data_IF_466570496140
#
_entry.id   IF_466570496140
#
_cell.length_a   1.000
_cell.length_b   1.000
_cell.length_c   1.000
_cell.angle_alpha   90.00
_cell.angle_beta   90.00
_cell.angle_gamma   90.00
#
_symmetry.space_group_name_H-M   'P 1'
#
loop_
_entity.id
_entity.type
_entity.pdbx_description
1 polymer ?
#
# COMPACT_ATOMS: atom_id res chain seq x y z
N UNK A 1 49.02 -5.89 28.32
CA UNK A 1 47.85 -5.15 28.09
C UNK A 1 46.83 -4.10 28.24
N UNK A 2 47.20 -2.88 28.01
CA UNK A 2 46.36 -1.76 29.14
C UNK A 2 44.69 -2.03 29.35
N UNK A 3 44.64 -2.29 30.40
CA UNK A 3 42.52 -2.06 31.00
C UNK A 3 41.77 -2.00 29.87
N UNK A 4 42.11 -0.30 29.18
CA UNK A 4 41.05 -0.30 28.42
C UNK A 4 40.97 -0.73 26.88
N UNK A 5 42.77 -1.37 26.52
CA UNK A 5 41.70 -2.73 25.67
C UNK A 5 41.01 -3.93 25.57
N UNK A 6 40.91 -4.37 27.30
CA UNK A 6 40.81 -5.58 27.79
C UNK A 6 39.11 -5.10 27.93
N UNK A 7 38.69 -4.15 28.51
CA UNK A 7 37.12 -3.30 28.59
C UNK A 7 36.38 -3.31 27.00
N UNK A 8 37.39 -2.97 26.19
CA UNK A 8 37.24 -2.57 24.84
C UNK A 8 36.44 -4.07 23.73
N UNK A 9 37.67 -5.12 24.20
CA UNK A 9 37.44 -6.60 23.60
C UNK A 9 36.39 -7.01 24.06
N UNK A 10 36.30 -7.09 25.30
CA UNK A 10 34.66 -7.39 26.26
C UNK A 10 33.78 -6.79 25.59
N UNK A 11 33.57 -5.65 25.36
CA UNK A 11 32.18 -4.96 24.64
C UNK A 11 32.08 -5.34 23.02
N UNK A 12 33.25 -5.39 22.64
CA UNK A 12 33.06 -6.22 20.92
C UNK A 12 32.70 -7.37 21.22
N UNK A 13 33.18 -8.13 22.24
CA UNK A 13 32.54 -9.71 22.03
C UNK A 13 31.23 -9.54 22.66
N UNK A 14 30.65 -8.74 23.72
CA UNK A 14 29.18 -9.20 24.26
C UNK A 14 28.23 -8.09 22.27
N UNK A 15 28.62 -7.55 21.71
CA UNK A 15 27.84 -6.63 20.58
C UNK A 15 27.80 -7.84 19.56
N UNK A 16 29.14 -8.78 19.48
CA UNK A 16 28.83 -9.94 18.64
C UNK A 16 27.85 -10.84 18.90
N UNK A 17 27.73 -10.98 20.28
CA UNK A 17 26.46 -12.48 20.74
C UNK A 17 25.27 -11.29 20.96
N UNK A 18 25.12 -10.46 20.63
CA UNK A 18 23.80 -9.41 20.49
C UNK A 18 23.53 -9.27 19.08
N UNK A 19 24.37 -9.39 18.28
CA UNK A 19 24.12 -9.42 17.06
C UNK A 19 23.56 -11.05 16.54
N UNK A 20 24.29 -12.05 16.85
CA UNK A 20 24.13 -12.87 16.68
C UNK A 20 22.73 -13.84 17.23
N UNK A 21 22.22 -13.33 18.60
CA UNK A 21 20.50 -13.11 18.78
C UNK A 21 19.99 -12.40 18.01
N UNK A 22 20.21 -11.14 17.64
CA UNK A 22 18.83 -10.44 16.63
C UNK A 22 19.27 -11.11 15.49
N UNK A 23 20.16 -11.88 14.72
CA UNK A 23 19.86 -12.93 13.44
C UNK A 23 18.92 -13.76 13.77
N UNK A 24 19.52 -14.56 14.68
CA UNK A 24 18.24 -15.33 15.42
C UNK A 24 17.00 -15.37 15.48
N UNK A 25 16.82 -14.25 15.83
CA UNK A 25 15.67 -14.17 16.16
C UNK A 25 14.77 -13.76 15.20
N UNK A 26 14.83 -13.03 13.86
CA UNK A 26 15.15 -12.48 12.89
C UNK A 26 14.90 -13.52 11.79
N UNK A 27 15.52 -14.57 11.80
CA UNK A 27 15.62 -15.33 10.98
C UNK A 27 14.60 -16.52 11.60
N UNK A 28 14.11 -16.85 12.82
CA UNK A 28 13.09 -17.60 13.24
C UNK A 28 11.47 -16.73 13.06
N UNK A 29 11.75 -15.71 13.00
CA UNK A 29 10.45 -14.71 12.89
C UNK A 29 10.16 -14.97 11.34
N UNK A 30 10.95 -14.40 10.66
CA UNK A 30 10.99 -15.06 9.04
C UNK A 30 10.28 -16.25 8.44
N UNK A 31 10.85 -17.25 9.45
CA UNK A 31 9.64 -18.55 9.08
C UNK A 31 8.98 -18.56 9.49
N UNK A 32 8.35 -18.08 10.61
CA UNK A 32 7.08 -18.15 11.14
C UNK A 32 6.52 -17.01 10.09
N UNK A 33 6.87 -16.03 9.79
CA UNK A 33 5.85 -15.39 8.24
C UNK A 33 5.35 -16.36 7.28
N UNK A 34 6.35 -16.63 6.91
CA UNK A 34 6.92 -17.35 5.76
C UNK A 34 5.53 -18.79 5.85
N UNK A 35 5.67 -19.75 6.87
CA UNK A 35 4.77 -20.33 7.05
C UNK A 35 3.24 -20.28 7.45
N UNK A 36 3.00 -18.96 7.58
CA UNK A 36 1.42 -18.01 8.18
C UNK A 36 0.72 -17.71 6.86
N UNK A 37 1.21 -17.14 6.08
CA UNK A 37 0.64 -16.11 5.65
C UNK A 37 -0.32 -15.77 4.14
N UNK A 38 0.69 -16.36 3.15
CA UNK A 38 -0.58 -15.97 1.82
C UNK A 38 -1.45 -16.75 1.51
N UNK A 39 -1.39 -17.95 1.47
CA UNK A 39 -2.58 -19.31 1.36
C UNK A 39 -3.99 -18.79 1.87
N UNK A 40 -3.76 -18.49 3.17
CA UNK A 40 -4.65 -18.38 4.36
C UNK A 40 -5.37 -16.70 3.93
N UNK A 41 -4.65 -15.84 3.88
CA UNK A 41 -4.99 -14.69 3.39
C UNK A 41 -6.00 -14.50 2.09
N UNK A 42 -5.18 -15.48 1.19
CA UNK A 42 -6.20 -15.44 -0.28
C UNK A 42 -7.40 -16.21 0.17
N UNK A 43 -7.40 -16.75 0.48
CA UNK A 43 -8.52 -17.85 0.97
C UNK A 43 -9.92 -16.88 1.79
N UNK A 44 -9.48 -16.38 1.73
CA UNK A 44 -10.27 -15.59 3.46
C UNK A 44 -10.64 -14.53 2.36
N UNK A 45 -9.35 -14.26 1.84
CA UNK A 45 -10.47 -12.37 0.41
C UNK A 45 -10.81 -12.97 -0.53
N UNK A 46 -11.00 -14.68 -1.28
CA UNK A 46 -12.11 -14.55 -2.10
C UNK A 46 -13.31 -14.20 -1.88
N UNK A 47 -13.61 -14.27 -1.10
CA UNK A 47 -15.24 -13.81 -0.69
C UNK A 47 -15.40 -12.31 -0.63
N UNK A 48 -14.34 -11.18 -0.92
CA UNK A 48 -14.87 -9.96 -0.09
C UNK A 48 -15.05 -9.75 -1.86
N UNK A 49 -15.62 -8.59 -1.83
CA UNK A 49 -15.90 -7.51 -3.03
C UNK A 49 -14.37 -6.86 -3.50
N UNK A 50 -13.96 -6.89 -5.15
CA UNK A 50 -12.75 -6.11 -5.06
C UNK A 50 -12.24 -5.20 -4.68
N UNK A 51 -13.12 -3.86 -4.18
CA UNK A 51 -12.40 -2.96 -3.40
C UNK A 51 -12.17 -2.81 -2.01
N UNK A 52 -13.01 -4.11 -1.03
CA UNK A 52 -12.55 -4.03 0.11
C UNK A 52 -10.88 -5.02 -0.25
N UNK A 53 -10.91 -6.12 -1.25
CA UNK A 53 -9.85 -6.71 -1.38
C UNK A 53 -8.49 -5.61 -1.64
N UNK A 54 -9.03 -4.18 -2.63
CA UNK A 54 -8.05 -3.43 -2.65
C UNK A 54 -7.49 -2.50 -1.37
N UNK A 55 -8.16 -2.21 -0.59
CA UNK A 55 -8.40 -1.41 0.64
C UNK A 55 -7.43 -2.53 1.58
N UNK A 56 -7.67 -3.53 2.10
CA UNK A 56 -6.62 -4.29 3.07
C UNK A 56 -5.64 -4.61 1.95
N UNK A 57 -5.49 -5.09 1.15
CA UNK A 57 -3.66 -5.24 0.22
C UNK A 57 -3.51 -3.87 0.40
N UNK A 58 -3.79 -2.58 0.58
CA UNK A 58 -3.62 -1.41 0.51
C UNK A 58 -2.45 -1.18 2.05
N UNK A 59 -3.77 -1.93 3.27
CA UNK A 59 -3.63 -1.50 4.92
C UNK A 59 -2.45 -2.68 4.72
N UNK A 60 -2.10 -3.76 4.53
CA UNK A 60 -1.23 -4.34 4.91
C UNK A 60 0.21 -4.33 4.14
N UNK A 61 0.31 -3.17 2.79
CA UNK A 61 1.54 -2.74 2.16
C UNK A 61 1.89 -1.53 2.69
N UNK A 62 1.00 -0.91 3.66
CA UNK A 62 1.06 -0.03 4.77
C UNK A 62 1.99 -0.47 5.66
N UNK A 63 1.42 -1.35 6.20
CA UNK A 63 1.81 -1.65 7.78
C UNK A 63 3.49 -2.32 7.61
N UNK A 64 3.57 -2.77 5.79
CA UNK A 64 5.18 -3.28 5.77
C UNK A 64 6.14 -2.31 5.90
N UNK A 65 5.95 -0.75 5.64
CA UNK A 65 6.77 -0.18 5.79
C UNK A 65 6.75 0.37 7.05
N UNK A 66 8.06 0.98 7.54
CA UNK A 66 8.08 1.84 8.41
C UNK A 66 7.74 3.34 8.63
N UNK A 67 7.59 3.53 7.59
CA UNK A 67 7.00 5.08 7.10
C UNK A 67 5.49 5.42 6.31
N UNK A 68 5.26 6.53 6.60
CA UNK A 68 4.15 6.65 5.23
C UNK A 68 4.86 7.16 4.16
N UNK A 69 5.98 7.42 4.46
CA UNK A 69 6.37 8.04 3.13
C UNK A 69 6.81 7.20 1.55
N UNK A 70 6.64 7.54 0.82
CA UNK A 70 7.59 6.32 -0.39
C UNK A 70 6.37 5.30 -0.59
N UNK A 71 4.99 5.10 -0.24
CA UNK A 71 4.40 4.16 -0.58
C UNK A 71 4.19 4.20 -1.83
N UNK A 72 4.16 2.85 -2.82
CA UNK A 72 3.84 2.78 -3.83
C UNK A 72 2.00 2.03 -3.91
N UNK A 73 1.37 3.54 -4.51
CA UNK A 73 -0.51 3.00 -4.60
C UNK A 73 -0.48 1.78 -5.83
N UNK A 74 -1.36 1.26 -5.72
CA UNK A 74 -2.16 0.29 -6.78
C UNK A 74 -2.78 1.12 -7.65
N UNK A 75 -2.57 1.35 -9.54
CA UNK A 75 -3.34 2.47 -9.52
C UNK A 75 -4.98 2.11 -9.45
N UNK A 76 -5.59 0.93 -9.79
CA UNK A 76 -7.21 0.84 -8.97
C UNK A 76 -7.64 1.38 -8.10
N UNK A 77 -6.63 1.11 -6.85
CA UNK A 77 -6.80 1.77 -5.65
C UNK A 77 -6.87 2.87 -5.51
N UNK A 78 -5.88 4.02 -6.46
CA UNK A 78 -5.75 5.46 -6.29
C UNK A 78 -7.09 6.40 -7.23
N UNK A 79 -7.46 5.19 -7.96
CA UNK A 79 -9.02 6.00 -8.86
C UNK A 79 -10.06 5.37 -7.65
N UNK A 80 -10.17 4.50 -7.25
CA UNK A 80 -11.39 4.64 -5.96
C UNK A 80 -11.10 5.86 -4.85
N UNK A 81 -9.86 6.15 -4.80
CA UNK A 81 -9.33 7.43 -3.68
C UNK A 81 -9.89 8.91 -4.11
N UNK A 82 -9.71 8.53 -5.38
CA UNK A 82 -9.77 10.09 -6.12
C UNK A 82 -11.14 10.17 -6.48
N UNK A 83 -11.91 9.33 -6.19
CA UNK A 83 -13.87 9.41 -6.51
C UNK A 83 -14.27 9.37 -5.12
N UNK A 84 -13.73 8.82 -4.09
CA UNK A 84 -13.38 9.24 -2.47
C UNK A 84 -13.76 10.89 -2.08
N UNK A 85 -12.52 11.41 -2.61
CA UNK A 85 -11.81 12.62 -2.59
C UNK A 85 -12.76 13.80 -3.53
N UNK A 86 -13.82 13.09 -4.50
CA UNK A 86 -14.78 13.78 -5.65
C UNK A 86 -16.55 13.88 -4.62
N UNK A 87 -16.19 12.92 -3.83
CA UNK A 87 -17.64 12.68 -2.91
C UNK A 87 -17.61 13.40 -1.63
N UNK A 88 -16.78 13.30 -1.28
CA UNK A 88 -16.19 14.33 -0.02
C UNK A 88 -14.82 14.39 0.08
N UNK A 89 -14.43 15.42 0.12
CA UNK A 89 -12.76 16.15 -0.05
C UNK A 89 -12.80 16.14 1.89
N UNK A 90 -13.63 16.84 2.75
CA UNK A 90 -13.78 17.14 4.09
C UNK A 90 -13.82 15.58 4.65
N UNK A 91 -14.71 14.21 4.10
CA UNK A 91 -14.37 13.23 5.04
C UNK A 91 -13.04 12.34 4.39
N UNK A 92 -12.92 12.92 3.49
CA UNK A 92 -11.19 12.23 2.61
C UNK A 92 -10.17 12.38 3.65
N UNK A 93 -10.08 13.63 4.29
CA UNK A 93 -9.05 14.51 4.64
C UNK A 93 -8.83 14.17 5.78
N UNK A 94 -10.32 13.77 6.91
CA UNK A 94 -10.43 13.52 8.31
C UNK A 94 -9.68 11.48 8.34
N UNK A 95 -10.61 10.49 7.66
CA UNK A 95 -10.36 9.45 7.18
C UNK A 95 -8.86 8.87 7.15
N UNK A 96 -7.76 10.10 6.17
CA UNK A 96 -6.81 10.23 6.29
C UNK A 96 -5.85 10.51 7.37
N UNK A 97 -5.94 11.50 7.89
CA UNK A 97 -5.23 12.17 9.22
C UNK A 97 -5.82 10.81 10.39
N UNK A 98 -6.96 10.48 10.68
CA UNK A 98 -7.12 9.77 11.74
C UNK A 98 -6.48 8.26 11.25
N UNK A 99 -5.63 8.28 10.22
CA UNK A 99 -5.33 6.71 9.77
C UNK A 99 -6.08 5.99 9.48
N UNK A 100 -7.35 5.78 9.37
CA UNK A 100 -8.65 4.49 9.20
C UNK A 100 -7.83 3.98 8.21
N UNK A 101 -7.81 4.44 6.88
CA UNK A 101 -7.28 3.55 5.68
C UNK A 101 -6.10 4.39 5.24
N UNK A 102 -5.50 3.47 5.16
CA UNK A 102 -4.69 3.93 3.69
C UNK A 102 -4.61 5.03 2.44
N UNK A 103 -4.89 5.77 2.72
CA UNK A 103 -5.09 7.12 1.67
C UNK A 103 -3.78 8.20 1.46
N UNK A 104 -3.78 7.83 0.29
CA UNK A 104 -2.60 8.70 -0.62
C UNK A 104 -3.01 10.71 -0.47
N UNK A 105 -1.72 11.30 0.12
CA UNK A 105 -2.09 12.96 -0.02
C UNK A 105 -3.00 13.30 -1.40
N UNK A 106 -3.35 14.59 -0.89
CA UNK A 106 -3.77 15.83 -2.39
C UNK A 106 -2.42 15.60 -2.91
N UNK A 107 -1.46 15.68 -2.65
CA UNK A 107 0.06 15.98 -3.51
C UNK A 107 -0.16 14.75 -4.40
N UNK A 108 0.33 13.86 -3.95
CA UNK A 108 0.07 12.31 -4.15
C UNK A 108 -1.10 12.12 -5.48
N UNK A 109 -2.09 12.47 -4.97
CA UNK A 109 -3.40 12.16 -6.10
C UNK A 109 -3.17 13.32 -7.36
N UNK A 110 -2.49 14.92 -6.77
CA UNK A 110 -2.64 15.33 -8.00
C UNK A 110 -1.49 14.80 -8.81
N UNK A 111 -0.79 14.24 -8.26
CA UNK A 111 0.68 13.78 -9.30
C UNK A 111 0.26 12.79 -10.17
N UNK A 112 -0.94 11.59 -9.69
CA UNK A 112 -1.45 10.90 -10.93
C UNK A 112 -2.17 11.52 -11.70
N UNK A 113 -3.32 12.18 -10.97
CA UNK A 113 -4.22 12.62 -11.77
C UNK A 113 -3.54 13.82 -13.12
N UNK A 114 -2.73 14.07 -12.88
CA UNK A 114 -1.87 14.51 -14.12
C UNK A 114 -1.31 14.22 -15.19
N UNK A 115 -0.78 12.32 -14.74
CA UNK A 115 -0.55 11.37 -15.37
C UNK A 115 -1.79 10.74 -16.53
N UNK A 116 -3.19 11.20 -16.65
CA UNK A 116 -3.87 11.38 -17.27
C UNK A 116 -4.13 12.17 -18.60
N UNK A 117 -3.94 11.55 -19.47
CA UNK A 117 -3.43 13.13 -20.10
C UNK A 117 -5.25 13.62 -20.68
N UNK A 118 -5.21 14.64 -20.38
CA UNK A 118 -6.48 15.39 -20.99
C UNK A 118 -6.20 16.08 -21.87
N UNK A 119 -5.77 15.93 -23.19
CA UNK A 119 -5.85 16.28 -24.16
C UNK A 119 -6.89 17.44 -24.41
N UNK A 120 -6.72 18.62 -25.43
CA UNK A 120 -8.01 19.33 -25.52
C UNK A 120 -8.86 18.43 -26.41
N UNK A 121 -10.40 18.47 -26.40
CA UNK A 121 -11.24 18.27 -27.56
C UNK A 121 -11.53 16.56 -26.19
N UNK A 122 -12.11 15.58 -27.49
CA UNK A 122 -12.93 14.55 -26.46
C UNK A 122 -11.64 13.26 -26.41
N UNK A 123 -11.28 12.77 -25.34
CA UNK A 123 -10.66 11.65 -24.91
C UNK A 123 -10.96 10.39 -26.08
N UNK A 124 -10.66 10.27 -27.32
CA UNK A 124 -10.69 9.28 -28.14
C UNK A 124 -11.06 7.17 -27.43
N UNK A 125 -9.79 7.69 -26.38
CA UNK A 125 -10.17 6.28 -25.35
C UNK A 125 -11.16 6.45 -24.31
N UNK A 126 -11.69 7.19 -24.10
CA UNK A 126 -12.96 7.05 -23.30
C UNK A 126 -14.05 7.08 -23.99
N UNK A 127 -14.00 7.78 -25.77
CA UNK A 127 -15.17 8.04 -26.78
C UNK A 127 -15.59 5.94 -26.51
N UNK A 128 -13.92 5.50 -27.26
CA UNK A 128 -13.98 3.99 -27.33
C UNK A 128 -14.66 3.11 -26.30
N UNK A 129 -13.94 3.40 -24.85
CA UNK A 129 -14.77 2.81 -23.89
C UNK A 129 -16.46 3.09 -23.97
N UNK A 130 -16.85 3.99 -23.69
CA UNK A 130 -18.72 4.38 -23.63
C UNK A 130 -18.90 3.44 -25.24
N UNK A 131 -18.53 4.09 -26.08
CA UNK A 131 -19.07 3.06 -27.59
C UNK A 131 -19.30 1.57 -27.39
N UNK A 132 -18.62 0.39 -26.91
CA UNK A 132 -17.57 -0.02 -26.07
C UNK A 132 -19.27 -0.85 -25.28
N UNK A 133 -19.55 -0.13 -24.08
CA UNK A 133 -20.55 -0.01 -23.14
C UNK A 133 -22.14 0.15 -24.04
N UNK A 134 -22.28 1.08 -24.76
CA UNK A 134 -23.20 1.19 -25.12
C UNK A 134 -23.81 -0.14 -26.04
N UNK A 135 -23.33 -0.85 -26.80
CA UNK A 135 -23.04 -2.48 -27.14
C UNK A 135 -24.13 -2.74 -26.72
N UNK A 136 -24.50 -3.20 -25.35
CA UNK A 136 -24.61 -3.72 -24.44
C UNK A 136 -26.16 -3.20 -23.69
N UNK A 137 -26.22 -2.33 -23.92
CA UNK A 137 -27.40 -1.56 -23.40
C UNK A 137 -28.85 -1.64 -24.07
N UNK A 138 -29.83 -1.80 -23.65
CA UNK A 138 -31.05 -1.90 -24.18
C UNK A 138 -31.93 -0.61 -25.08
N UNK A 139 -31.78 -0.70 -26.03
CA UNK A 139 -32.31 0.50 -27.09
C UNK A 139 -33.41 0.90 -25.98
N UNK A 140 -33.47 2.48 -25.54
CA UNK A 140 -33.98 3.22 -24.53
C UNK A 140 -36.14 3.48 -25.73
N UNK A 141 -36.89 2.40 -25.67
CA UNK A 141 -38.14 2.51 -25.82
C UNK A 141 -38.75 3.87 -25.25
#
# INVERSE_FOLDING_TARGET
MSLRRRAQTQALKRLRAKLSRYEDTMQKLKQQSEELEENVLESRLKDLTLKQKLAIMQCFQGARHKSPKGIKYNPDWLLECMIMRMKSPRLYEHVRREGILLLPSRSCLKVYMRKYKSGFGFNPMVLAGIAEKTKSMDEFK
#
